data_IF_861455254472
#
_entry.id   IF_861455254472
#
_cell.length_a   1.000
_cell.length_b   1.000
_cell.length_c   1.000
_cell.angle_alpha   90.00
_cell.angle_beta   90.00
_cell.angle_gamma   90.00
#
_symmetry.space_group_name_H-M   'P 1'
#
loop_
_entity.id
_entity.type
_entity.pdbx_description
1 polymer ?
#
# COMPACT_ATOMS: atom_id res chain seq x y z
N UNK A 1 -65.23 -75.86 12.12
CA UNK A 1 -63.77 -74.70 12.36
C UNK A 1 -64.07 -74.53 13.73
N UNK A 2 -63.16 -74.86 14.79
CA UNK A 2 -63.18 -74.56 16.11
C UNK A 2 -62.32 -74.80 17.18
N UNK A 3 -61.62 -73.62 17.46
CA UNK A 3 -61.04 -72.89 18.90
C UNK A 3 -59.63 -73.88 19.39
N UNK A 4 -58.64 -72.26 19.16
CA UNK A 4 -57.70 -72.05 19.94
C UNK A 4 -58.10 -70.79 20.44
N UNK A 5 -57.84 -70.29 21.35
CA UNK A 5 -58.07 -69.23 22.21
C UNK A 5 -56.39 -69.50 23.36
N UNK A 6 -56.22 -68.23 23.68
CA UNK A 6 -54.74 -67.88 24.52
C UNK A 6 -53.51 -67.64 24.18
N UNK A 7 -52.65 -66.51 23.90
CA UNK A 7 -51.46 -66.29 24.67
C UNK A 7 -51.57 -64.47 24.89
N UNK A 8 -51.44 -63.99 25.93
CA UNK A 8 -51.60 -63.26 26.49
C UNK A 8 -50.11 -62.52 26.51
N UNK A 9 -49.87 -61.55 25.74
CA UNK A 9 -49.10 -60.42 26.23
C UNK A 9 -49.08 -59.37 27.03
N UNK A 10 -48.00 -59.30 27.84
CA UNK A 10 -47.70 -58.14 28.20
C UNK A 10 -46.21 -57.57 28.85
N UNK A 11 -45.79 -56.28 27.88
CA UNK A 11 -44.50 -55.79 28.12
C UNK A 11 -44.68 -54.52 27.77
N UNK A 12 -44.83 -53.58 28.63
CA UNK A 12 -43.92 -52.73 29.03
C UNK A 12 -43.74 -51.16 28.13
N UNK A 13 -44.70 -50.50 28.51
CA UNK A 13 -43.99 -49.13 28.50
C UNK A 13 -42.64 -48.89 28.54
N UNK A 14 -42.28 -48.24 27.59
CA UNK A 14 -41.03 -47.67 27.57
C UNK A 14 -40.90 -46.59 26.50
N UNK A 15 -41.80 -45.72 26.34
CA UNK A 15 -41.31 -43.97 25.84
C UNK A 15 -40.20 -43.78 25.85
N UNK A 16 -38.96 -43.81 24.92
CA UNK A 16 -37.81 -43.53 25.76
C UNK A 16 -38.26 -42.26 24.76
N UNK A 17 -38.02 -41.32 25.07
CA UNK A 17 -37.46 -39.74 25.71
C UNK A 17 -36.23 -39.71 24.33
N UNK A 18 -36.41 -39.49 23.48
CA UNK A 18 -34.69 -39.08 22.54
C UNK A 18 -34.59 -37.57 23.33
N UNK A 19 -33.47 -37.54 23.52
CA UNK A 19 -33.02 -36.13 24.09
C UNK A 19 -32.90 -35.45 22.90
N UNK A 20 -33.51 -34.33 22.86
CA UNK A 20 -33.02 -33.42 21.41
C UNK A 20 -31.61 -33.23 21.39
N UNK A 21 -30.93 -33.82 19.87
CA UNK A 21 -29.60 -33.17 19.96
C UNK A 21 -29.65 -31.90 19.88
N UNK A 22 -28.91 -31.31 20.79
CA UNK A 22 -28.45 -29.66 20.72
C UNK A 22 -27.60 -29.81 19.73
N UNK A 23 -27.82 -29.07 18.45
CA UNK A 23 -27.23 -29.02 17.17
C UNK A 23 -25.96 -28.00 17.55
N UNK A 24 -25.09 -28.73 17.65
CA UNK A 24 -23.60 -27.97 18.02
C UNK A 24 -23.57 -26.86 16.87
N UNK A 25 -23.58 -25.46 16.46
CA UNK A 25 -23.13 -24.25 16.24
C UNK A 25 -21.92 -25.05 14.95
N UNK A 26 -21.71 -24.96 14.36
CA UNK A 26 -20.25 -25.05 13.54
C UNK A 26 -18.96 -24.27 14.16
N UNK A 27 -18.07 -25.12 14.07
CA UNK A 27 -17.05 -24.29 14.86
C UNK A 27 -16.71 -23.20 14.05
N UNK A 28 -16.10 -21.81 15.03
CA UNK A 28 -16.26 -20.59 14.53
C UNK A 28 -14.96 -20.77 13.28
N UNK A 29 -15.75 -20.40 11.50
CA UNK A 29 -14.29 -19.78 10.96
C UNK A 29 -13.18 -19.78 11.34
N UNK A 30 -12.10 -20.53 11.09
CA UNK A 30 -10.45 -19.92 11.44
C UNK A 30 -10.60 -18.79 11.11
N UNK A 31 -11.15 -17.45 11.47
CA UNK A 31 -10.18 -16.27 11.55
C UNK A 31 -8.99 -16.25 11.70
N UNK A 32 -7.92 -15.73 10.61
CA UNK A 32 -6.85 -15.51 10.84
C UNK A 32 -6.45 -14.95 11.95
N UNK A 33 -5.54 -15.78 12.83
CA UNK A 33 -5.46 -15.34 14.00
C UNK A 33 -4.29 -13.76 13.50
N UNK A 34 -5.00 -13.09 14.01
CA UNK A 34 -4.54 -11.27 13.39
C UNK A 34 -2.86 -11.65 13.63
N UNK A 35 -2.61 -11.45 12.31
CA UNK A 35 -1.02 -11.22 12.26
C UNK A 35 -0.80 -10.06 12.75
N UNK A 36 -1.58 -8.84 13.81
CA UNK A 36 -1.37 -7.97 14.47
C UNK A 36 -1.28 -8.93 15.57
N UNK A 37 -1.91 -9.90 16.50
CA UNK A 37 -1.28 -10.55 17.49
C UNK A 37 -0.16 -11.51 17.74
N UNK A 38 0.82 -11.53 16.20
CA UNK A 38 2.28 -12.11 16.45
C UNK A 38 3.01 -10.81 15.97
N UNK A 39 2.82 -9.64 15.70
CA UNK A 39 3.50 -8.46 15.41
C UNK A 39 3.87 -7.96 16.78
N UNK A 40 2.92 -8.27 17.69
CA UNK A 40 2.97 -7.57 19.77
C UNK A 40 3.74 -8.45 19.87
N UNK A 41 4.45 -9.40 19.71
CA UNK A 41 5.49 -10.50 20.35
C UNK A 41 6.47 -10.06 19.76
N UNK A 42 6.93 -9.67 18.67
CA UNK A 42 8.16 -9.01 18.12
C UNK A 42 8.98 -8.17 19.43
N UNK A 43 10.23 -8.76 19.92
CA UNK A 43 10.63 -7.27 20.77
C UNK A 43 11.37 -5.88 19.87
N UNK A 44 11.07 -6.15 18.60
CA UNK A 44 11.34 -4.95 17.48
C UNK A 44 10.29 -3.78 17.44
N UNK A 45 11.33 -2.50 17.86
CA UNK A 45 10.81 -1.07 18.10
C UNK A 45 9.77 -0.87 17.00
N UNK A 46 8.28 -0.06 17.04
CA UNK A 46 7.65 0.64 15.94
C UNK A 46 8.39 1.52 14.88
N UNK A 47 9.69 1.80 15.11
CA UNK A 47 10.75 2.25 14.33
C UNK A 47 11.39 1.58 13.48
N UNK A 48 11.53 0.12 13.82
CA UNK A 48 12.62 -1.05 13.24
C UNK A 48 11.69 -1.37 12.19
N UNK A 49 10.42 -1.75 13.02
CA UNK A 49 8.90 -2.55 11.67
C UNK A 49 9.19 -1.48 10.63
N UNK A 50 8.50 -0.27 11.03
CA UNK A 50 8.72 0.86 10.19
C UNK A 50 9.85 0.86 9.12
N UNK A 51 11.03 1.04 9.53
CA UNK A 51 12.04 0.78 8.65
C UNK A 51 12.10 -0.29 7.81
N UNK A 52 12.07 -1.85 8.49
CA UNK A 52 12.13 -2.98 7.67
C UNK A 52 11.22 -3.18 7.06
N UNK A 53 9.64 -2.35 6.86
CA UNK A 53 8.85 -2.32 6.00
C UNK A 53 9.75 -0.79 4.62
N UNK A 54 10.00 0.10 4.86
CA UNK A 54 10.79 1.12 3.90
C UNK A 54 11.49 0.92 2.92
N UNK A 55 12.80 -0.18 3.32
CA UNK A 55 13.84 -0.76 3.10
C UNK A 55 13.38 -1.87 1.59
N UNK A 56 12.31 -2.55 1.70
CA UNK A 56 12.20 -2.96 0.71
C UNK A 56 12.02 -2.67 -0.74
N UNK A 57 11.03 -1.73 -0.59
CA UNK A 57 10.28 -0.88 -1.66
C UNK A 57 11.69 0.10 -2.55
N UNK A 58 12.16 0.50 -1.62
CA UNK A 58 13.82 1.45 -2.04
C UNK A 58 14.43 0.45 -2.66
N UNK A 59 14.54 -0.70 -2.55
CA UNK A 59 15.58 -1.78 -3.32
C UNK A 59 15.29 -1.74 -4.45
N UNK A 60 13.35 -2.33 -4.61
CA UNK A 60 13.14 -2.33 -5.92
C UNK A 60 13.05 -1.30 -6.35
N UNK A 61 12.74 0.52 -5.77
CA UNK A 61 12.56 1.61 -6.76
C UNK A 61 14.24 1.43 -7.08
N UNK A 62 15.54 1.39 -6.48
CA UNK A 62 16.61 1.45 -7.52
C UNK A 62 16.74 0.53 -8.34
N UNK A 63 16.38 -0.97 -8.30
CA UNK A 63 16.76 -1.49 -9.37
C UNK A 63 15.77 -1.11 -10.37
N UNK A 64 14.54 -0.87 -10.38
CA UNK A 64 13.64 -0.68 -11.32
C UNK A 64 14.15 0.28 -12.02
N UNK A 65 14.80 1.62 -11.39
CA UNK A 65 15.53 2.76 -11.79
C UNK A 65 17.00 2.51 -12.64
N UNK A 66 17.48 1.89 -12.23
CA UNK A 66 18.89 1.25 -12.80
C UNK A 66 18.03 0.53 -14.57
N UNK A 67 17.24 -0.20 -14.24
CA UNK A 67 16.91 -1.01 -15.40
C UNK A 67 16.08 0.19 -16.17
N UNK A 68 15.38 0.55 -15.78
CA UNK A 68 14.72 2.05 -16.83
C UNK A 68 15.76 2.58 -17.11
N UNK A 69 16.73 3.15 -16.49
CA UNK A 69 17.87 3.96 -17.26
C UNK A 69 18.34 3.30 -17.96
N UNK A 70 19.32 1.99 -18.10
CA UNK A 70 19.44 1.22 -19.09
C UNK A 70 18.93 0.84 -19.92
N UNK A 71 17.26 0.68 -20.11
CA UNK A 71 16.42 0.45 -21.44
C UNK A 71 16.50 1.57 -22.15
N UNK A 72 16.12 3.03 -21.49
CA UNK A 72 16.21 4.27 -21.99
C UNK A 72 17.49 4.48 -22.42
N UNK A 73 18.33 4.72 -22.30
CA UNK A 73 19.91 5.35 -22.74
C UNK A 73 20.14 4.06 -23.89
N UNK A 74 20.20 2.90 -23.29
CA UNK A 74 20.55 1.74 -24.38
C UNK A 74 19.62 1.28 -25.63
N UNK A 75 18.86 0.98 -25.26
CA UNK A 75 17.50 0.41 -26.48
C UNK A 75 16.85 1.88 -26.79
N UNK A 76 16.48 2.57 -26.58
CA UNK A 76 15.59 3.96 -27.15
C UNK A 76 16.29 4.73 -27.50
N UNK A 77 17.88 4.75 -27.05
CA UNK A 77 18.63 6.18 -27.52
C UNK A 77 18.75 7.24 -26.69
N UNK A 78 17.59 7.54 -25.92
CA UNK A 78 17.65 8.55 -25.35
C UNK A 78 19.14 8.94 -24.05
N UNK A 79 19.77 9.92 -24.40
CA UNK A 79 20.79 10.45 -23.68
C UNK A 79 20.58 10.60 -22.55
N UNK A 80 21.16 10.22 -21.47
CA UNK A 80 20.83 10.68 -19.81
C UNK A 80 22.50 11.68 -20.16
N UNK A 81 22.00 12.75 -19.68
CA UNK A 81 22.87 14.36 -19.79
C UNK A 81 22.87 14.93 -18.11
N UNK A 82 22.59 13.86 -17.23
CA UNK A 82 22.12 14.56 -15.58
C UNK A 82 23.04 13.88 -14.66
N UNK A 83 23.08 14.11 -13.68
CA UNK A 83 23.56 13.94 -12.49
C UNK A 83 23.32 12.07 -12.09
N UNK A 84 23.99 11.09 -12.22
CA UNK A 84 23.75 9.96 -11.55
C UNK A 84 23.20 10.52 -10.22
N UNK A 85 24.23 10.90 -9.31
CA UNK A 85 23.55 10.51 -7.97
C UNK A 85 22.25 11.50 -7.87
N UNK A 86 21.98 12.76 -8.28
CA UNK A 86 20.53 13.77 -8.34
C UNK A 86 19.56 12.53 -8.82
N UNK A 87 19.97 11.35 -9.94
CA UNK A 87 19.02 10.44 -10.66
C UNK A 87 18.32 9.59 -9.07
N UNK A 88 19.09 9.01 -8.40
CA UNK A 88 18.83 8.07 -7.77
C UNK A 88 18.41 8.85 -6.47
N UNK A 89 19.22 9.98 -5.72
CA UNK A 89 18.30 10.77 -4.92
C UNK A 89 16.78 10.97 -5.04
N UNK A 90 16.40 11.39 -6.52
CA UNK A 90 15.10 12.06 -7.09
C UNK A 90 14.34 10.31 -6.48
N UNK A 91 14.86 9.65 -7.59
CA UNK A 91 13.95 7.92 -7.25
C UNK A 91 13.71 7.73 -6.13
N UNK A 92 15.26 7.68 -5.13
CA UNK A 92 14.74 7.21 -3.76
C UNK A 92 13.91 7.84 -2.59
N UNK A 93 13.66 9.14 -2.98
CA UNK A 93 12.85 10.34 -2.10
C UNK A 93 11.28 10.14 -3.00
N UNK A 94 11.30 10.12 -3.76
CA UNK A 94 9.91 9.62 -4.76
C UNK A 94 9.30 8.48 -4.46
N UNK A 95 9.90 7.60 -4.53
CA UNK A 95 9.53 6.40 -3.88
C UNK A 95 9.12 6.08 -2.39
N UNK A 96 10.02 6.69 -1.02
CA UNK A 96 10.04 7.24 0.02
C UNK A 96 8.54 7.60 0.08
N UNK A 97 8.10 8.69 -0.49
CA UNK A 97 7.05 9.85 -0.62
C UNK A 97 5.97 8.52 -1.10
N UNK A 98 6.03 8.03 -2.19
CA UNK A 98 4.64 6.81 -2.63
C UNK A 98 4.48 5.70 -1.37
N UNK A 99 5.61 5.13 -0.79
CA UNK A 99 5.74 4.47 0.25
C UNK A 99 4.66 4.97 1.75
N UNK A 100 5.18 6.25 1.84
CA UNK A 100 4.42 6.98 2.64
C UNK A 100 2.84 7.37 2.63
N UNK A 101 2.26 7.22 1.32
CA UNK A 101 1.78 7.68 0.76
C UNK A 101 0.35 6.20 1.03
N UNK A 102 0.90 5.09 0.43
CA UNK A 102 0.55 3.63 0.14
C UNK A 102 0.24 3.30 1.51
N UNK A 103 1.07 3.85 2.81
CA UNK A 103 0.89 3.35 3.69
C UNK A 103 -0.32 4.07 4.70
N UNK A 104 -0.25 5.28 4.21
CA UNK A 104 -1.41 6.20 5.13
C UNK A 104 -2.43 5.85 4.26
N UNK A 105 -2.78 5.30 3.26
CA UNK A 105 -3.71 4.64 2.53
C UNK A 105 -4.57 3.54 3.03
N UNK A 106 -3.26 2.58 3.91
CA UNK A 106 -3.54 0.92 4.24
C UNK A 106 -3.86 1.27 5.55
N UNK A 107 -3.66 2.00 5.93
CA UNK A 107 -4.24 2.43 7.56
C UNK A 107 -5.82 2.90 7.80
N UNK A 108 -6.00 3.51 6.30
CA UNK A 108 -7.33 4.08 6.28
C UNK A 108 -8.19 2.82 6.27
N UNK A 109 -8.01 1.78 5.86
CA UNK A 109 -8.77 0.68 5.18
C UNK A 109 -9.12 -0.76 6.06
N UNK A 110 -9.85 -1.60 6.02
CA UNK A 110 -9.84 -3.15 6.28
C UNK A 110 -9.36 -3.71 5.77
N UNK A 111 -9.52 -3.15 4.34
CA UNK A 111 -9.54 -5.00 3.45
C UNK A 111 -8.26 -4.61 2.25
N UNK A 112 -7.63 -5.74 1.99
CA UNK A 112 -6.47 -5.56 0.72
C UNK A 112 -6.83 -5.11 -0.63
N UNK A 113 -8.65 -5.28 -1.13
CA UNK A 113 -8.89 -5.11 -2.36
C UNK A 113 -9.45 -3.24 -2.15
N UNK A 114 -9.85 -2.56 -1.02
CA UNK A 114 -10.18 -1.36 -0.74
C UNK A 114 -8.55 -0.73 -0.61
N UNK A 115 -7.69 -1.51 -0.04
CA UNK A 115 -6.02 -0.33 -0.35
C UNK A 115 -5.72 -0.30 -1.48
N UNK A 116 -6.43 -1.50 -2.64
CA UNK A 116 -6.21 -0.95 -3.95
C UNK A 116 -6.71 -0.08 -4.69
N UNK A 117 -8.33 -0.06 -4.00
CA UNK A 117 -9.49 0.86 -4.88
C UNK A 117 -8.77 2.27 -4.31
N UNK A 118 -8.63 2.36 -3.47
CA UNK A 118 -8.02 3.77 -1.84
C UNK A 118 -6.29 4.43 -3.28
N UNK A 119 -5.71 3.19 -3.43
CA UNK A 119 -4.27 3.07 -4.39
C UNK A 119 -4.69 3.92 -5.65
N UNK A 120 -5.60 3.49 -6.61
CA UNK A 120 -6.53 4.03 -8.01
C UNK A 120 -6.82 5.44 -7.30
N UNK A 121 -7.80 5.31 -6.62
CA UNK A 121 -8.18 6.75 -6.58
C UNK A 121 -7.37 8.10 -5.89
N UNK A 122 -6.39 7.73 -5.49
CA UNK A 122 -5.16 8.55 -5.66
C UNK A 122 -4.24 8.78 -6.53
N UNK A 123 -3.79 7.61 -7.34
CA UNK A 123 -2.71 7.54 -8.45
C UNK A 123 -3.67 8.51 -9.80
N UNK A 124 -5.12 7.86 -9.67
CA UNK A 124 -5.24 9.06 -11.35
C UNK A 124 -4.98 10.71 -10.70
N UNK A 125 -5.57 11.18 -10.13
CA UNK A 125 -5.29 12.18 -9.89
C UNK A 125 -4.23 12.53 -10.18
N UNK A 126 -2.98 12.06 -9.33
CA UNK A 126 -2.08 12.51 -9.04
C UNK A 126 -1.20 12.70 -10.43
N UNK A 127 -1.47 11.35 -11.09
CA UNK A 127 -1.35 11.35 -13.27
C UNK A 127 -1.69 12.33 -13.61
N UNK A 128 -3.03 12.94 -13.92
CA UNK A 128 -3.43 13.72 -14.41
C UNK A 128 -2.82 15.28 -14.11
N UNK A 129 -2.50 15.34 -12.84
CA UNK A 129 -1.81 16.64 -11.95
C UNK A 129 -0.70 16.66 -12.13
N UNK A 130 -0.18 15.60 -12.45
CA UNK A 130 1.28 15.66 -12.58
C UNK A 130 2.14 16.33 -13.77
N UNK A 131 1.44 17.27 -14.31
CA UNK A 131 1.56 17.97 -15.51
C UNK A 131 2.65 17.23 -17.12
N UNK A 132 2.56 15.67 -17.10
CA UNK A 132 2.49 14.95 -18.45
C UNK A 132 1.40 15.41 -18.86
N UNK A 133 -0.01 14.68 -19.18
CA UNK A 133 -0.71 15.35 -19.75
C UNK A 133 -0.83 16.66 -20.49
N UNK A 134 -1.01 17.97 -19.30
CA UNK A 134 -0.92 18.80 -19.53
C UNK A 134 -0.08 19.98 -18.83
N UNK A 135 0.39 20.82 -19.70
CA UNK A 135 1.27 21.67 -18.67
C UNK A 135 0.61 22.08 -17.93
N UNK A 136 1.53 22.36 -16.51
CA UNK A 136 0.76 23.03 -15.22
C UNK A 136 0.36 24.55 -15.63
N UNK A 137 1.25 24.54 -15.98
CA UNK A 137 0.59 26.85 -16.36
C UNK A 137 -0.20 26.39 -16.85
N UNK A 138 -1.07 25.75 -17.56
CA UNK A 138 -2.29 25.66 -18.48
C UNK A 138 -3.44 25.00 -17.43
N UNK A 139 -2.80 25.21 -15.85
CA UNK A 139 -3.91 24.60 -15.17
C UNK A 139 -4.74 25.79 -14.46
N UNK A 140 -6.00 25.95 -14.28
CA UNK A 140 -6.58 27.42 -13.50
C UNK A 140 -6.17 26.96 -12.15
N UNK A 141 -5.51 28.29 -11.35
CA UNK A 141 -4.52 28.47 -10.19
C UNK A 141 -4.80 27.34 -8.68
N UNK A 142 -6.27 26.94 -8.56
CA UNK A 142 -6.70 25.87 -7.57
C UNK A 142 -5.87 24.66 -7.94
N UNK A 143 -5.64 24.65 -9.68
CA UNK A 143 -5.26 23.01 -9.30
C UNK A 143 -3.88 23.11 -9.63
N UNK A 144 -3.37 24.08 -9.86
CA UNK A 144 -1.51 24.43 -9.70
C UNK A 144 -1.26 24.32 -8.19
N UNK A 145 -1.89 24.36 -7.26
CA UNK A 145 -1.99 24.39 -6.05
C UNK A 145 -1.54 22.76 -5.85
N UNK A 146 -2.69 22.23 -6.05
CA UNK A 146 -2.55 20.74 -5.69
C UNK A 146 -1.80 20.16 -6.67
N UNK A 147 -1.04 20.79 -7.43
CA UNK A 147 0.43 20.40 -8.05
C UNK A 147 1.82 20.23 -7.33
N UNK A 148 1.70 21.45 -6.16
CA UNK A 148 2.40 21.34 -5.18
C UNK A 148 2.74 20.30 -4.34
N UNK A 149 1.51 19.61 -4.09
CA UNK A 149 1.75 18.12 -2.84
C UNK A 149 1.52 16.79 -3.86
N UNK A 150 1.91 17.15 -4.85
CA UNK A 150 2.10 16.16 -5.88
C UNK A 150 3.31 15.63 -6.14
N UNK A 151 4.10 14.63 -5.49
CA UNK A 151 4.99 13.63 -5.56
C UNK A 151 5.74 13.85 -6.79
N UNK A 152 4.52 13.26 -7.91
CA UNK A 152 4.61 12.46 -9.30
C UNK A 152 5.14 14.03 -10.01
N UNK A 153 4.80 14.90 -9.93
CA UNK A 153 4.73 16.48 -10.40
C UNK A 153 6.42 16.51 -10.46
N UNK A 154 6.60 16.80 -8.98
CA UNK A 154 8.33 17.28 -9.21
C UNK A 154 9.14 16.05 -9.56
N UNK A 155 8.51 14.74 -9.31
CA UNK A 155 9.32 13.87 -10.28
C UNK A 155 9.81 14.15 -11.48
N UNK A 156 8.62 14.01 -12.13
CA UNK A 156 8.58 14.60 -13.81
C UNK A 156 9.26 15.69 -13.95
N UNK A 157 9.37 16.85 -13.55
CA UNK A 157 9.99 17.95 -13.62
C UNK A 157 11.89 17.26 -13.36
N UNK A 158 12.40 17.09 -12.42
CA UNK A 158 13.40 16.15 -12.16
C UNK A 158 13.92 15.11 -13.81
N UNK A 159 13.10 14.37 -13.74
CA UNK A 159 13.08 13.53 -15.46
C UNK A 159 13.32 13.89 -16.35
N UNK A 160 12.58 15.39 -16.63
CA UNK A 160 12.61 16.16 -18.23
C UNK A 160 14.14 17.02 -18.12
N UNK A 161 14.51 17.46 -16.39
CA UNK A 161 15.98 18.09 -16.65
C UNK A 161 16.78 17.09 -16.61
N UNK A 162 16.84 16.48 -15.75
CA UNK A 162 18.04 14.85 -16.57
C UNK A 162 18.23 14.70 -17.62
N UNK A 163 17.06 14.57 -18.26
CA UNK A 163 17.07 13.54 -19.84
C UNK A 163 17.14 14.80 -20.80
N UNK A 164 16.76 15.54 -20.51
CA UNK A 164 15.90 16.29 -21.79
C UNK A 164 16.87 17.81 -21.64
N UNK A 165 16.96 18.38 -20.92
CA UNK A 165 17.59 19.81 -20.70
C UNK A 165 19.05 19.67 -20.08
N UNK A 166 19.43 18.61 -19.54
CA UNK A 166 21.03 18.15 -18.97
C UNK A 166 21.47 19.66 -17.92
N UNK A 167 20.38 19.77 -17.14
CA UNK A 167 20.21 20.45 -16.02
C UNK A 167 20.77 20.58 -15.11
N UNK A 168 21.71 21.75 -14.58
CA UNK A 168 22.65 21.77 -13.76
C UNK A 168 21.91 21.21 -11.97
N UNK A 169 22.80 20.86 -11.13
CA UNK A 169 22.11 20.39 -10.13
C UNK A 169 21.51 21.53 -9.17
N UNK A 170 22.06 22.92 -9.67
CA UNK A 170 21.53 23.90 -8.58
C UNK A 170 19.62 24.16 -9.06
N UNK A 171 19.73 23.83 -10.54
CA UNK A 171 18.11 24.28 -11.15
C UNK A 171 17.27 23.00 -10.93
N UNK A 172 17.92 22.09 -10.13
CA UNK A 172 17.27 20.78 -9.49
C UNK A 172 17.15 20.58 -8.41
N UNK A 173 17.45 21.53 -7.45
CA UNK A 173 17.80 21.29 -6.30
C UNK A 173 16.47 21.72 -5.61
N UNK A 174 15.50 23.18 -5.92
CA UNK A 174 14.34 22.98 -5.23
C UNK A 174 13.33 22.30 -5.52
N UNK A 175 12.99 21.40 -6.93
CA UNK A 175 12.79 20.35 -7.04
C UNK A 175 12.92 19.14 -6.38
N UNK A 176 14.02 19.12 -5.93
CA UNK A 176 14.52 17.72 -5.02
C UNK A 176 14.23 18.17 -3.67
N UNK A 177 14.15 19.19 -3.29
CA UNK A 177 13.67 19.92 -1.76
C UNK A 177 12.55 19.56 -1.36
N UNK A 178 11.66 20.16 -2.41
CA UNK A 178 9.95 19.71 -2.54
C UNK A 178 9.83 18.31 -2.42
N UNK A 179 10.32 17.37 -3.09
CA UNK A 179 10.13 16.18 -3.16
C UNK A 179 10.33 15.63 -2.19
N UNK A 180 11.32 15.95 -1.04
CA UNK A 180 11.98 15.67 0.07
C UNK A 180 10.85 16.05 1.53
N UNK A 181 10.43 17.51 1.45
CA UNK A 181 9.64 17.67 2.33
C UNK A 181 8.42 16.72 2.27
N UNK A 182 7.68 16.43 0.86
CA UNK A 182 6.56 15.52 0.51
C UNK A 182 7.15 14.09 1.43
N UNK A 183 8.17 13.63 0.99
CA UNK A 183 8.56 12.46 1.66
C UNK A 183 8.69 12.11 3.08
N UNK A 184 8.99 13.01 3.71
CA UNK A 184 9.30 13.39 5.51
C UNK A 184 8.05 13.63 5.59
N UNK A 185 7.27 14.56 5.05
CA UNK A 185 5.91 14.56 5.94
C UNK A 185 5.16 12.81 5.66
N UNK A 186 4.84 12.59 4.38
CA UNK A 186 4.42 11.32 4.13
C UNK A 186 4.30 10.19 5.24
N UNK A 187 5.86 10.13 5.34
CA UNK A 187 6.69 9.00 6.31
C UNK A 187 6.49 8.98 7.74
N UNK A 188 6.33 10.72 8.03
CA UNK A 188 6.27 10.41 9.90
C UNK A 188 4.38 10.79 9.89
N UNK A 189 3.92 11.39 8.55
CA UNK A 189 2.22 10.32 8.86
C UNK A 189 2.35 9.08 9.14
N UNK A 190 2.47 8.30 8.36
CA UNK A 190 2.23 7.42 8.19
C UNK A 190 2.83 6.59 9.84
N UNK A 191 4.31 7.02 10.00
CA UNK A 191 4.40 6.02 11.30
C UNK A 191 3.80 6.88 12.13
N UNK A 192 3.20 7.88 12.62
CA UNK A 192 2.51 8.75 13.66
C UNK A 192 0.75 7.70 13.62
N UNK A 193 0.75 7.55 12.76
CA UNK A 193 -0.42 6.74 12.56
C UNK A 193 -0.46 5.20 12.93
N UNK A 194 0.71 4.77 12.57
CA UNK A 194 1.04 3.11 13.31
C UNK A 194 0.92 3.43 14.69
N UNK A 195 1.82 4.42 15.30
CA UNK A 195 2.11 4.39 17.11
C UNK A 195 0.68 4.66 17.55
N UNK A 196 -0.66 5.08 17.20
CA UNK A 196 -1.44 5.45 17.61
C UNK A 196 -2.53 4.39 17.44
N UNK A 197 -2.33 3.34 16.22
CA UNK A 197 -2.88 1.85 16.29
C UNK A 197 -2.55 0.82 17.08
N UNK A 198 -0.96 0.96 17.53
CA UNK A 198 -0.19 0.21 18.50
C UNK A 198 -0.47 0.38 20.28
N UNK A 199 -0.89 1.88 20.76
CA UNK A 199 -1.28 1.94 21.86
C UNK A 199 -2.77 2.14 21.76
#
# INVERSE_FOLDING_TARGET
MRRSAASAAPARRQARRRPARVRRAPPPNPTPIGTFDQTLVSPATPVEIALGKLLPPLLVASVQATLYLLIVTLLYGVPFRGNLLVFYTAVLTFAEACAGVGLFISSLVRTQQQAFLGAFAVLLPFALLSGFATPIENMPWWLQFLTTINPLAHMLRLMQGLFLKGASVASLAQDLLRLLEIALCTTAAAVLLFRRKAA
#
